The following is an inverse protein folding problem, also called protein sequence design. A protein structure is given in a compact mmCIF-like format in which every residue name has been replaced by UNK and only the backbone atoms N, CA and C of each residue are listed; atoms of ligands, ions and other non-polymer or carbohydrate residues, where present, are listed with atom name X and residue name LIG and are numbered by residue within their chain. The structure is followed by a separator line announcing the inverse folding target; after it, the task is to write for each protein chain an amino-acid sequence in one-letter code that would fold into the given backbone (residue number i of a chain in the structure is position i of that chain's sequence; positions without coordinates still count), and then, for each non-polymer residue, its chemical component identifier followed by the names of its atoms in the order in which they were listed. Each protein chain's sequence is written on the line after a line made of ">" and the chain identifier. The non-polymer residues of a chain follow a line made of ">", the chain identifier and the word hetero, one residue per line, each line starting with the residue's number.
data_IF_449102842977
#
_entry.id   IF_449102842977
#
_cell.length_a   1.000
_cell.length_b   1.000
_cell.length_c   1.000
_cell.angle_alpha   90.00
_cell.angle_beta   90.00
_cell.angle_gamma   90.00
#
_symmetry.space_group_name_H-M   'P 1'
#
loop_
_entity.id
_entity.type
_entity.pdbx_description
1 polymer ?
#
# COMPACT_ATOMS: atom_id res chain seq x y z
N UNK A 1 49.50 20.54 32.76
CA UNK A 1 48.62 20.86 33.32
C UNK A 1 47.66 20.16 32.48
N UNK A 2 46.44 19.17 33.29
CA UNK A 2 46.08 18.57 32.67
C UNK A 2 44.13 18.99 32.20
N UNK A 3 43.57 19.02 31.34
CA UNK A 3 42.19 19.30 31.04
C UNK A 3 41.60 17.94 30.00
N UNK A 4 41.20 17.30 31.51
CA UNK A 4 39.92 16.18 31.17
C UNK A 4 38.71 16.80 30.36
N UNK A 5 38.42 16.25 29.06
CA UNK A 5 37.41 15.94 28.18
C UNK A 5 36.54 14.94 28.23
N UNK A 6 35.54 14.95 29.31
CA UNK A 6 34.35 14.05 29.82
C UNK A 6 33.36 14.03 28.59
N UNK A 7 32.97 12.59 27.78
CA UNK A 7 32.48 12.09 26.97
C UNK A 7 30.56 12.60 27.53
N UNK A 8 29.70 12.93 26.62
CA UNK A 8 28.18 12.95 27.23
C UNK A 8 27.52 12.21 25.87
N UNK A 9 26.72 11.24 25.96
CA UNK A 9 25.47 10.78 24.92
C UNK A 9 24.22 11.20 25.40
N UNK A 10 23.43 11.41 24.55
CA UNK A 10 22.11 11.63 24.96
C UNK A 10 21.07 10.53 24.23
N UNK A 11 20.86 9.15 25.23
CA UNK A 11 19.78 8.98 25.12
C UNK A 11 18.67 8.98 26.66
N UNK A 12 17.73 9.46 26.62
CA UNK A 12 16.45 9.11 27.57
C UNK A 12 15.24 10.34 27.78
N UNK A 13 14.11 9.56 27.99
CA UNK A 13 12.73 9.78 28.69
C UNK A 13 12.43 11.15 28.56
N UNK A 14 11.32 11.27 28.16
CA UNK A 14 10.14 12.36 28.17
C UNK A 14 8.94 11.17 28.95
N UNK A 15 8.95 11.70 30.33
CA UNK A 15 7.70 10.75 31.17
C UNK A 15 7.33 12.45 32.06
N UNK A 16 5.72 12.41 31.99
CA UNK A 16 4.91 12.93 33.11
C UNK A 16 5.60 13.84 34.26
N UNK A 17 4.72 14.96 34.10
CA UNK A 17 4.51 15.11 35.50
C UNK A 17 3.67 16.10 35.69
N UNK A 18 2.62 16.10 36.41
CA UNK A 18 1.23 17.10 36.79
C UNK A 18 1.20 17.01 38.45
N UNK A 19 1.31 17.84 39.11
CA UNK A 19 1.49 17.87 40.29
C UNK A 19 -0.13 18.11 40.73
N UNK A 20 -0.63 17.85 41.70
CA UNK A 20 -1.69 18.67 42.06
C UNK A 20 -2.46 17.93 43.52
N UNK A 21 -2.49 18.66 44.26
CA UNK A 21 -2.73 18.26 46.31
C UNK A 21 -4.54 18.41 46.14
N UNK A 22 -4.66 17.49 47.06
CA UNK A 22 -5.94 17.59 47.79
C UNK A 22 -6.62 18.00 48.69
N UNK A 23 -7.69 18.21 48.93
CA UNK A 23 -8.51 18.56 49.71
C UNK A 23 -9.86 20.02 49.52
N UNK A 24 -10.53 20.22 50.19
CA UNK A 24 -11.89 18.93 50.72
C UNK A 24 -13.42 19.83 50.98
N UNK A 25 -14.59 19.05 50.79
CA UNK A 25 -15.36 19.03 50.49
C UNK A 25 -16.21 20.47 51.28
N UNK A 26 -17.09 21.20 51.11
CA UNK A 26 -18.19 21.89 51.50
C UNK A 26 -19.15 21.76 50.43
N UNK A 27 -20.18 21.25 51.72
CA UNK A 27 -21.60 21.18 50.83
C UNK A 27 -22.44 22.39 50.44
N UNK A 28 -22.97 22.66 49.39
CA UNK A 28 -23.48 24.06 49.01
C UNK A 28 -24.95 23.63 48.89
N UNK A 29 -26.06 23.82 49.55
CA UNK A 29 -27.30 23.89 49.58
C UNK A 29 -27.63 24.89 47.71
N UNK A 30 -28.56 24.03 47.12
CA UNK A 30 -28.91 25.23 46.19
C UNK A 30 -30.31 25.48 46.21
N UNK A 31 -30.27 26.63 47.11
CA UNK A 31 -31.95 27.25 46.88
C UNK A 31 -32.31 27.38 44.84
N UNK A 32 -33.19 26.61 44.62
CA UNK A 32 -33.72 26.76 43.73
C UNK A 32 -34.61 28.38 43.73
N UNK A 33 -34.02 29.01 42.70
CA UNK A 33 -34.49 30.04 42.51
C UNK A 33 -35.43 30.03 41.42
N UNK A 34 -37.56 30.19 41.68
CA UNK A 34 -38.37 29.72 40.72
C UNK A 34 -38.38 31.00 39.90
N UNK A 35 -38.57 30.85 38.51
CA UNK A 35 -38.34 31.49 37.25
C UNK A 35 -40.24 32.19 37.06
N UNK A 36 -40.26 33.48 37.23
CA UNK A 36 -41.81 34.00 37.25
C UNK A 36 -42.09 34.19 35.86
N UNK A 37 -41.21 33.67 34.42
CA UNK A 37 -42.02 33.74 33.24
C UNK A 37 -41.79 32.33 32.52
N UNK A 38 -42.06 31.33 33.66
CA UNK A 38 -42.75 30.12 32.82
C UNK A 38 -44.09 29.92 32.59
N UNK A 39 -44.17 29.18 31.05
CA UNK A 39 -45.40 29.10 30.21
C UNK A 39 -45.72 27.78 31.12
N UNK A 40 -47.20 28.25 31.52
CA UNK A 40 -47.98 27.04 31.38
C UNK A 40 -47.96 25.73 30.45
N UNK A 41 -47.58 24.21 31.18
CA UNK A 41 -48.08 23.32 30.04
C UNK A 41 -49.44 22.92 29.58
N UNK A 42 -49.40 22.60 28.26
CA UNK A 42 -50.86 22.56 27.65
C UNK A 42 -51.77 21.39 28.27
N UNK A 43 -53.29 21.62 28.29
CA UNK A 43 -54.38 21.14 28.73
C UNK A 43 -54.10 19.44 28.17
N UNK A 44 -54.36 18.62 29.87
CA UNK A 44 -54.63 17.39 29.46
C UNK A 44 -55.54 16.83 28.35
N UNK A 45 -55.32 15.83 27.32
CA UNK A 45 -56.43 15.14 26.90
C UNK A 45 -57.59 14.50 27.12
N UNK A 46 -58.33 14.55 27.15
CA UNK A 46 -59.78 13.69 27.46
C UNK A 46 -59.52 11.53 28.31
N UNK A 47 -60.07 10.85 28.59
CA UNK A 47 -59.84 9.78 28.16
C UNK A 47 -60.57 9.16 26.90
N UNK A 48 -59.88 8.65 25.92
CA UNK A 48 -60.39 8.07 25.13
C UNK A 48 -61.10 6.28 25.19
N UNK A 49 -62.39 6.52 25.07
CA UNK A 49 -63.48 5.29 25.60
C UNK A 49 -63.09 3.98 24.46
N UNK A 50 -62.51 2.82 25.30
CA UNK A 50 -62.17 1.31 25.05
C UNK A 50 -63.44 1.00 23.97
N UNK A 51 -62.63 1.30 22.56
CA UNK A 51 -63.39 0.87 21.30
C UNK A 51 -62.94 -0.94 21.71
N UNK A 52 -63.66 -1.89 21.90
CA UNK A 52 -63.41 -2.98 21.31
C UNK A 52 -62.21 -3.17 20.38
N UNK A 53 -60.68 -3.28 20.72
CA UNK A 53 -60.10 -4.12 19.48
C UNK A 53 -60.87 -5.70 18.94
N UNK A 54 -61.50 -5.57 17.66
CA UNK A 54 -61.91 -6.95 17.47
C UNK A 54 -60.05 -7.32 17.37
N UNK A 55 -59.15 -8.72 18.25
CA UNK A 55 -58.32 -9.52 17.45
C UNK A 55 -58.26 -9.53 16.06
N UNK A 56 -57.68 -8.83 15.51
CA UNK A 56 -56.94 -9.42 14.19
C UNK A 56 -55.76 -10.19 14.26
N UNK A 57 -55.69 -11.56 14.75
CA UNK A 57 -54.28 -12.08 14.59
C UNK A 57 -52.96 -11.79 13.57
N UNK A 58 -52.37 -10.82 14.93
CA UNK A 58 -50.90 -10.35 14.48
C UNK A 58 -49.98 -11.18 14.22
N UNK A 59 -50.27 -12.42 14.11
CA UNK A 59 -49.58 -13.79 13.79
C UNK A 59 -49.54 -14.64 12.41
N UNK A 60 -50.64 -14.09 11.60
CA UNK A 60 -50.10 -14.06 10.20
C UNK A 60 -49.36 -13.55 9.97
N UNK A 61 -47.71 -13.34 9.93
CA UNK A 61 -46.65 -13.36 9.39
C UNK A 61 -46.75 -14.07 7.94
N UNK A 62 -47.57 -13.02 6.32
CA UNK A 62 -47.74 -13.73 5.55
C UNK A 62 -46.28 -14.27 5.26
N UNK A 63 -46.24 -15.52 4.31
CA UNK A 63 -45.32 -16.28 3.92
C UNK A 63 -43.58 -15.47 3.19
N UNK A 64 -43.03 -15.42 3.73
CA UNK A 64 -42.19 -13.97 3.46
C UNK A 64 -41.59 -14.75 1.93
N UNK A 65 -41.99 -14.14 0.86
CA UNK A 65 -41.50 -14.20 -0.23
C UNK A 65 -40.51 -15.10 -0.50
N UNK A 66 -40.34 -16.43 -0.88
CA UNK A 66 -39.26 -17.08 -1.19
C UNK A 66 -38.75 -16.81 -2.29
N UNK A 67 -37.61 -16.18 -1.86
CA UNK A 67 -36.90 -15.01 -3.08
C UNK A 67 -36.33 -16.40 -4.01
N UNK A 68 -37.04 -16.57 -5.30
CA UNK A 68 -37.35 -17.00 -6.47
C UNK A 68 -36.56 -16.79 -7.04
N UNK A 69 -35.10 -17.30 -7.30
CA UNK A 69 -33.82 -17.53 -8.23
C UNK A 69 -34.42 -17.05 -9.53
N UNK A 70 -34.23 -16.12 -10.52
CA UNK A 70 -34.18 -16.34 -11.98
C UNK A 70 -33.68 -17.49 -12.63
N UNK A 71 -34.38 -17.66 -13.93
CA UNK A 71 -34.16 -19.12 -14.68
C UNK A 71 -33.09 -19.12 -15.28
N UNK A 72 -32.11 -17.76 -15.78
CA UNK A 72 -31.24 -17.59 -16.22
C UNK A 72 -30.10 -16.27 -14.77
N UNK A 73 -28.78 -17.45 -14.87
CA UNK A 73 -27.76 -16.63 -14.38
C UNK A 73 -27.35 -15.57 -14.50
N UNK A 74 -27.47 -15.38 -15.62
CA UNK A 74 -26.92 -13.79 -16.34
C UNK A 74 -27.80 -12.65 -15.43
N UNK A 75 -29.28 -12.91 -14.53
CA UNK A 75 -30.05 -12.13 -14.41
C UNK A 75 -30.28 -11.52 -13.25
N UNK A 76 -30.01 -10.60 -12.74
CA UNK A 76 -29.92 -9.64 -11.38
C UNK A 76 -31.37 -9.73 -11.02
N UNK A 77 -32.59 -8.81 -11.73
CA UNK A 77 -33.38 -8.98 -11.72
C UNK A 77 -34.40 -9.24 -12.49
N UNK A 78 -35.38 -10.46 -12.58
CA UNK A 78 -36.30 -11.06 -13.45
C UNK A 78 -37.33 -10.44 -13.34
N UNK A 79 -38.58 -10.52 -14.10
CA UNK A 79 -39.92 -10.40 -14.28
C UNK A 79 -40.87 -11.32 -13.51
N UNK A 80 -41.99 -10.82 -13.42
CA UNK A 80 -43.04 -12.22 -12.69
C UNK A 80 -42.97 -13.49 -12.92
N UNK A 81 -42.34 -13.71 -14.48
CA UNK A 81 -42.61 -14.63 -14.92
C UNK A 81 -41.47 -15.63 -15.07
N UNK A 82 -40.68 -15.53 -14.38
CA UNK A 82 -38.85 -15.65 -14.27
C UNK A 82 -38.33 -16.17 -15.29
N UNK A 83 -38.46 -15.42 -16.90
CA UNK A 83 -38.72 -16.02 -18.19
C UNK A 83 -37.54 -14.88 -18.41
N UNK A 84 -38.11 -13.75 -18.23
CA UNK A 84 -37.83 -12.89 -18.64
C UNK A 84 -36.85 -11.82 -17.72
N UNK A 85 -35.86 -10.55 -17.99
CA UNK A 85 -34.85 -10.21 -17.33
C UNK A 85 -35.28 -8.57 -17.55
N UNK A 86 -35.19 -8.39 -16.04
CA UNK A 86 -35.44 -6.15 -16.10
C UNK A 86 -34.38 -6.19 -15.83
N UNK A 87 -33.17 -6.98 -15.66
CA UNK A 87 -31.52 -6.16 -15.44
C UNK A 87 -30.93 -7.05 -15.58
N UNK A 88 -29.68 -7.14 -16.38
CA UNK A 88 -28.65 -8.16 -16.38
C UNK A 88 -27.45 -7.80 -15.85
N UNK A 89 -26.79 -8.46 -15.58
CA UNK A 89 -25.76 -8.83 -14.72
C UNK A 89 -24.75 -7.76 -15.55
N UNK A 90 -23.89 -7.21 -14.91
CA UNK A 90 -22.34 -6.78 -15.58
C UNK A 90 -21.86 -7.22 -16.72
N UNK A 91 -21.06 -6.61 -17.81
CA UNK A 91 -21.07 -7.28 -19.41
C UNK A 91 -21.89 -7.58 -20.31
N UNK A 92 -23.59 -7.68 -19.44
CA UNK A 92 -24.73 -7.66 -20.67
C UNK A 92 -25.08 -6.79 -20.65
N UNK A 93 -26.72 -6.97 -21.77
CA UNK A 93 -27.47 -5.53 -21.81
C UNK A 93 -28.97 -6.54 -21.79
N UNK A 94 -29.40 -5.95 -21.98
CA UNK A 94 -30.77 -6.57 -22.00
C UNK A 94 -31.44 -5.92 -23.66
N UNK A 95 -31.78 -7.69 -24.08
CA UNK A 95 -32.34 -7.23 -25.73
C UNK A 95 -33.85 -6.98 -25.71
N UNK A 96 -34.83 -6.61 -27.13
CA UNK A 96 -36.04 -6.33 -26.86
C UNK A 96 -37.17 -7.68 -25.91
N UNK A 97 -36.32 -8.47 -26.36
CA UNK A 97 -37.11 -9.79 -26.00
C UNK A 97 -37.50 -10.26 -24.74
N UNK A 98 -36.53 -9.61 -23.45
CA UNK A 98 -36.30 -9.91 -22.21
C UNK A 98 -35.23 -10.48 -21.73
N UNK A 99 -34.50 -11.10 -22.79
CA UNK A 99 -33.24 -12.11 -22.53
C UNK A 99 -31.80 -11.08 -22.45
N UNK A 100 -31.06 -11.39 -21.72
CA UNK A 100 -29.46 -10.90 -21.39
C UNK A 100 -28.73 -11.39 -22.70
N UNK A 101 -27.70 -10.63 -23.07
CA UNK A 101 -26.74 -10.74 -24.14
C UNK A 101 -25.76 -10.34 -23.97
N UNK A 102 -24.32 -10.66 -24.42
CA UNK A 102 -23.14 -10.47 -23.50
C UNK A 102 -23.26 -9.42 -24.72
N UNK A 103 -22.03 -7.91 -23.92
CA UNK A 103 -21.80 -6.79 -24.93
C UNK A 103 -20.58 -7.07 -25.59
N UNK A 104 -20.51 -7.09 -26.88
CA UNK A 104 -19.16 -7.53 -27.69
C UNK A 104 -18.17 -6.29 -27.85
N UNK A 105 -17.98 -5.65 -27.26
CA UNK A 105 -16.93 -4.55 -26.85
C UNK A 105 -15.92 -4.99 -25.97
N UNK A 106 -15.09 -5.14 -26.37
CA UNK A 106 -14.04 -5.43 -25.42
C UNK A 106 -13.87 -3.86 -23.82
N UNK A 107 -13.62 -4.42 -22.81
CA UNK A 107 -13.74 -3.62 -21.56
C UNK A 107 -14.93 -2.64 -21.44
N UNK A 108 -15.79 -3.23 -21.94
CA UNK A 108 -17.49 -2.33 -21.94
C UNK A 108 -18.22 -3.47 -20.33
N UNK A 109 -18.61 -2.67 -19.67
CA UNK A 109 -19.20 -3.35 -18.70
C UNK A 109 -20.57 -3.34 -18.63
N UNK A 110 -20.96 -2.13 -19.23
CA UNK A 110 -22.78 -1.83 -19.76
C UNK A 110 -22.59 -1.30 -21.15
N UNK A 111 -23.38 -1.86 -21.96
CA UNK A 111 -24.10 -1.09 -23.34
C UNK A 111 -25.34 -1.35 -23.60
N UNK A 112 -26.10 -0.41 -24.18
CA UNK A 112 -27.27 -0.17 -24.42
C UNK A 112 -28.16 -0.54 -25.72
N UNK A 113 -27.74 -1.95 -25.84
CA UNK A 113 -28.55 -2.87 -27.11
C UNK A 113 -27.82 -2.79 -28.27
N UNK A 114 -26.93 -1.54 -28.22
CA UNK A 114 -26.16 -1.18 -29.61
C UNK A 114 -24.64 -2.02 -29.08
N UNK A 115 -24.43 -2.88 -29.87
CA UNK A 115 -23.32 -3.97 -29.79
C UNK A 115 -22.25 -2.89 -29.65
N UNK A 116 -22.10 -1.32 -30.48
CA UNK A 116 -21.14 -0.72 -31.06
C UNK A 116 -21.04 0.35 -30.14
N UNK A 117 -21.89 0.60 -29.17
CA UNK A 117 -21.56 1.41 -27.86
C UNK A 117 -22.19 0.49 -26.81
N UNK A 118 -21.27 1.43 -25.68
CA UNK A 118 -20.48 1.19 -24.19
C UNK A 118 -21.39 2.38 -23.97
N UNK A 119 -22.17 2.02 -22.45
CA UNK A 119 -22.42 2.94 -21.87
C UNK A 119 -21.85 3.57 -20.53
N UNK A 120 -20.81 2.50 -20.01
CA UNK A 120 -20.42 2.33 -18.40
C UNK A 120 -18.80 1.16 -19.17
N UNK A 121 -18.10 1.16 -18.40
CA UNK A 121 -16.67 0.66 -18.73
C UNK A 121 -16.48 -0.29 -17.57
N UNK A 122 -15.40 -1.71 -17.57
CA UNK A 122 -14.92 -2.10 -16.94
C UNK A 122 -14.11 -1.18 -16.09
N UNK A 123 -13.61 -1.49 -14.46
CA UNK A 123 -12.37 -1.32 -13.79
C UNK A 123 -10.94 -1.05 -15.29
N UNK A 124 -10.35 -0.45 -14.52
CA UNK A 124 -9.06 0.13 -15.82
C UNK A 124 -9.36 0.58 -17.21
N UNK A 125 -10.68 0.71 -17.15
CA UNK A 125 -11.14 1.78 -19.05
C UNK A 125 -11.99 3.04 -18.56
N UNK A 126 -11.72 3.47 -19.44
CA UNK A 126 -12.47 4.96 -19.29
C UNK A 126 -13.53 5.20 -20.47
N UNK A 127 -14.44 5.95 -20.85
CA UNK A 127 -15.55 6.09 -21.76
C UNK A 127 -15.23 7.09 -22.72
N UNK A 128 -14.91 7.16 -24.46
CA UNK A 128 -14.45 7.72 -25.20
C UNK A 128 -15.46 7.73 -26.07
N UNK A 129 -16.16 8.27 -26.73
CA UNK A 129 -17.08 8.53 -28.16
C UNK A 129 -17.94 6.97 -27.70
N UNK A 130 -18.46 6.87 -26.90
CA UNK A 130 -19.14 5.11 -26.37
C UNK A 130 -18.10 4.05 -26.39
N UNK A 131 -16.65 4.38 -26.55
CA UNK A 131 -16.01 3.35 -26.43
C UNK A 131 -14.80 3.00 -25.40
N UNK A 132 -15.12 1.54 -24.74
CA UNK A 132 -14.18 1.94 -23.57
C UNK A 132 -12.44 1.55 -24.31
N UNK A 133 -11.97 2.60 -23.51
CA UNK A 133 -10.25 3.28 -23.38
C UNK A 133 -9.42 2.57 -22.45
N UNK A 134 -8.44 1.88 -22.87
CA UNK A 134 -7.63 1.20 -21.36
C UNK A 134 -7.07 2.70 -20.87
N UNK A 135 -6.76 2.71 -19.77
CA UNK A 135 -6.40 3.60 -18.96
C UNK A 135 -4.77 3.70 -18.34
N UNK A 136 -4.45 4.14 -19.45
CA UNK A 136 -2.80 3.99 -19.54
C UNK A 136 -2.38 4.40 -18.18
N UNK A 137 -1.14 3.95 -17.90
CA UNK A 137 -0.49 4.12 -16.60
C UNK A 137 -0.94 4.56 -15.18
N UNK A 138 -2.61 3.56 -14.89
CA UNK A 138 -3.08 3.74 -13.61
C UNK A 138 -2.88 2.26 -13.18
N UNK A 139 -2.96 2.22 -11.64
CA UNK A 139 -2.59 1.39 -11.19
C UNK A 139 -4.14 0.41 -11.09
N UNK A 140 -3.91 -1.26 -11.02
CA UNK A 140 -4.94 -1.93 -11.53
C UNK A 140 -6.04 -1.96 -10.24
N UNK A 141 -4.71 -2.78 -9.11
CA UNK A 141 -5.66 -2.94 -7.47
C UNK A 141 -4.41 -2.23 -6.73
N UNK A 142 -5.30 -1.52 -5.48
CA UNK A 142 -4.99 -1.63 -4.37
C UNK A 142 -3.77 -2.61 -3.67
N UNK A 143 -3.28 -2.21 -2.42
CA UNK A 143 -2.43 -3.09 -1.69
C UNK A 143 -3.20 -3.81 -1.30
N UNK A 144 -4.96 -3.72 -1.38
CA UNK A 144 -5.81 -4.92 -0.46
C UNK A 144 -6.55 -5.95 -1.22
N UNK A 145 -5.70 -5.34 -2.92
CA UNK A 145 -6.50 -6.21 -4.15
C UNK A 145 -7.84 -5.36 -4.77
N UNK A 146 -8.16 -4.36 -4.34
CA UNK A 146 -9.25 -3.73 -4.79
C UNK A 146 -8.94 -2.97 -5.43
N UNK A 147 -9.83 -2.87 -6.69
CA UNK A 147 -9.62 -2.14 -8.19
C UNK A 147 -9.52 -0.71 -7.96
N UNK A 148 -8.30 -0.01 -8.30
CA UNK A 148 -8.44 1.32 -8.29
C UNK A 148 -8.82 2.04 -9.59
N UNK A 149 -8.17 1.76 -11.21
CA UNK A 149 -8.33 2.32 -12.02
C UNK A 149 -8.53 3.48 -12.40
N UNK A 150 -9.15 4.11 -13.42
CA UNK A 150 -9.49 5.54 -13.35
C UNK A 150 -10.71 6.20 -13.32
N UNK A 151 -10.92 7.02 -13.15
CA UNK A 151 -12.47 7.83 -13.36
C UNK A 151 -12.87 7.85 -14.14
N UNK A 152 -14.01 6.91 -14.74
CA UNK A 152 -14.49 6.69 -16.29
C UNK A 152 -15.35 7.87 -17.07
N UNK A 153 -15.46 9.09 -16.07
CA UNK A 153 -15.33 10.49 -17.38
C UNK A 153 -14.42 11.45 -17.44
N UNK A 154 -13.25 11.20 -16.52
CA UNK A 154 -11.80 11.94 -16.55
C UNK A 154 -10.61 11.56 -17.38
N UNK A 155 -10.89 10.00 -17.09
CA UNK A 155 -9.43 9.40 -17.17
C UNK A 155 -8.49 9.34 -15.94
N UNK A 156 -8.63 9.95 -15.26
CA UNK A 156 -7.84 10.53 -13.89
C UNK A 156 -7.84 9.12 -13.04
N UNK A 157 -6.54 8.85 -13.10
CA UNK A 157 -6.44 7.47 -12.14
C UNK A 157 -6.15 7.83 -10.75
N UNK A 158 -6.46 7.35 -9.84
CA UNK A 158 -6.60 7.22 -7.97
C UNK A 158 -5.27 7.29 -7.71
N UNK A 159 -4.42 6.33 -8.64
CA UNK A 159 -2.62 5.92 -8.14
C UNK A 159 -1.99 5.53 -9.87
N UNK A 160 -0.94 6.17 -9.87
CA UNK A 160 -0.34 5.63 -10.94
C UNK A 160 0.52 4.32 -10.57
N UNK A 161 0.40 3.45 -12.24
CA UNK A 161 1.56 2.04 -12.11
C UNK A 161 2.59 2.24 -11.55
N UNK A 162 3.65 1.33 -10.82
CA UNK A 162 4.63 1.94 -11.30
C UNK A 162 5.35 1.35 -12.60
N UNK A 163 6.54 3.02 -12.17
CA UNK A 163 6.90 3.04 -13.52
C UNK A 163 6.13 4.57 -13.92
N UNK A 164 5.35 5.11 -13.65
CA UNK A 164 4.45 6.14 -14.00
C UNK A 164 4.15 7.26 -12.82
N UNK A 165 4.35 8.78 -13.40
CA UNK A 165 4.15 9.90 -12.95
C UNK A 165 2.73 10.30 -12.63
N UNK A 166 2.11 11.14 -11.75
CA UNK A 166 1.03 12.23 -12.65
C UNK A 166 2.23 13.44 -12.37
N UNK A 167 1.61 14.05 -13.78
CA UNK A 167 1.71 15.38 -14.65
C UNK A 167 0.78 16.19 -14.05
N UNK A 168 1.21 17.79 -14.24
CA UNK A 168 -0.08 18.58 -14.26
C UNK A 168 -1.00 18.53 -14.39
N UNK A 169 -1.97 17.90 -15.36
CA UNK A 169 -2.97 17.83 -16.05
C UNK A 169 -3.85 16.35 -15.74
N UNK A 170 -2.50 16.23 -14.11
CA UNK A 170 -3.53 14.65 -13.15
C UNK A 170 -3.43 13.70 -14.08
N UNK A 171 -2.56 13.24 -15.17
CA UNK A 171 -2.65 12.51 -16.02
C UNK A 171 -1.43 11.05 -15.64
N UNK A 172 -1.56 10.02 -15.86
CA UNK A 172 0.08 9.17 -15.09
C UNK A 172 0.75 9.05 -16.85
N UNK A 173 2.34 9.73 -16.70
CA UNK A 173 2.80 9.52 -17.61
C UNK A 173 4.03 8.58 -17.73
N UNK A 174 4.90 7.76 -18.38
CA UNK A 174 5.33 6.85 -17.78
C UNK A 174 6.93 7.97 -17.45
N UNK A 175 7.79 7.56 -16.48
CA UNK A 175 8.64 7.91 -16.35
C UNK A 175 9.71 7.29 -16.99
N UNK A 176 11.27 8.67 -17.28
CA UNK A 176 12.36 7.92 -18.15
C UNK A 176 13.63 7.15 -17.44
N UNK A 177 13.65 6.96 -15.66
CA UNK A 177 14.11 7.11 -15.07
C UNK A 177 14.06 5.38 -14.94
N UNK A 178 15.13 4.66 -15.23
CA UNK A 178 15.40 3.16 -15.27
C UNK A 178 15.24 2.82 -14.09
N UNK A 179 14.19 1.50 -13.57
CA UNK A 179 14.18 1.06 -12.50
C UNK A 179 13.09 1.35 -11.53
N UNK A 180 13.05 2.68 -11.24
CA UNK A 180 12.16 3.66 -10.97
C UNK A 180 10.81 2.79 -10.37
N UNK A 181 10.38 2.70 -9.29
CA UNK A 181 8.65 2.15 -8.92
C UNK A 181 7.96 3.28 -8.73
N UNK A 182 8.23 4.42 -8.04
CA UNK A 182 7.51 5.68 -7.55
C UNK A 182 8.61 6.88 -8.40
N UNK A 183 7.96 7.08 -9.11
CA UNK A 183 8.21 8.93 -8.86
C UNK A 183 8.01 9.92 -8.14
N UNK A 184 8.87 11.37 -8.00
CA UNK A 184 8.06 12.41 -7.40
C UNK A 184 8.34 13.54 -8.97
N UNK A 185 8.87 13.08 -9.87
CA UNK A 185 9.05 13.75 -11.07
C UNK A 185 9.15 13.22 -12.19
N UNK A 186 9.50 13.73 -13.23
CA UNK A 186 9.74 13.36 -14.68
C UNK A 186 11.41 13.17 -14.47
N UNK A 187 12.26 13.61 -13.55
CA UNK A 187 13.15 14.15 -13.48
C UNK A 187 13.65 13.66 -12.20
N UNK A 188 13.06 12.60 -11.35
CA UNK A 188 13.39 12.31 -9.73
C UNK A 188 12.73 11.26 -8.95
N UNK A 189 12.88 10.25 -8.63
CA UNK A 189 12.63 8.74 -8.42
C UNK A 189 12.05 8.86 -6.68
N UNK A 190 11.38 8.68 -6.27
CA UNK A 190 10.75 8.39 -5.23
C UNK A 190 11.38 7.33 -4.30
N UNK A 191 10.81 5.95 -5.15
CA UNK A 191 10.96 4.67 -4.69
C UNK A 191 11.47 3.31 -5.84
N UNK A 192 12.31 2.49 -5.90
CA UNK A 192 13.02 2.12 -7.07
C UNK A 192 11.92 0.80 -6.49
N UNK A 193 11.85 0.32 -7.73
CA UNK A 193 11.60 -1.47 -7.96
C UNK A 193 12.55 -2.62 -7.57
N UNK A 194 12.49 -3.18 -6.01
CA UNK A 194 13.06 -4.29 -5.95
C UNK A 194 12.87 -5.27 -6.96
N UNK A 195 13.97 -5.45 -7.55
CA UNK A 195 14.61 -6.55 -8.29
C UNK A 195 14.04 -7.26 -9.76
N UNK A 196 14.32 -6.40 -10.41
CA UNK A 196 15.27 -7.36 -11.96
C UNK A 196 15.42 -8.25 -11.40
N UNK A 197 15.25 -9.59 -11.18
CA UNK A 197 16.14 -10.52 -10.60
C UNK A 197 17.50 -10.34 -9.89
N UNK A 198 17.06 -10.18 -8.76
CA UNK A 198 18.53 -9.58 -7.43
C UNK A 198 17.56 -8.78 -6.39
N UNK A 199 16.95 -9.39 -5.58
CA UNK A 199 16.59 -8.97 -4.05
C UNK A 199 17.41 -8.32 -3.20
N UNK A 200 17.83 -7.09 -3.68
CA UNK A 200 18.44 -6.23 -2.20
C UNK A 200 18.33 -5.05 -2.78
N UNK A 201 18.01 -4.11 -2.10
CA UNK A 201 17.68 -2.72 -2.39
C UNK A 201 18.97 -1.84 -3.09
N UNK A 202 18.56 -1.12 -4.80
CA UNK A 202 19.12 -0.54 -5.26
C UNK A 202 20.64 -0.34 -5.38
N UNK A 203 21.50 -1.65 -5.66
CA UNK A 203 22.38 -2.24 -5.73
C UNK A 203 23.41 -1.35 -6.04
N UNK A 204 24.10 0.10 -5.88
CA UNK A 204 24.90 0.71 -6.79
C UNK A 204 24.05 2.49 -7.24
N UNK A 205 23.25 2.75 -6.04
CA UNK A 205 22.75 4.17 -6.18
C UNK A 205 22.34 4.49 -4.94
N UNK A 206 22.88 6.01 -4.88
CA UNK A 206 22.59 6.92 -3.64
C UNK A 206 21.68 8.43 -3.70
N UNK A 207 21.06 8.64 -3.22
CA UNK A 207 20.02 9.58 -3.11
C UNK A 207 20.84 10.83 -2.68
N UNK A 208 21.41 12.02 -4.02
CA UNK A 208 21.57 13.34 -3.47
C UNK A 208 20.98 14.14 -2.67
N UNK A 209 21.66 15.03 -2.04
CA UNK A 209 20.98 16.27 -1.06
C UNK A 209 20.13 17.16 -2.18
N UNK A 210 19.39 16.60 -3.91
CA UNK A 210 18.98 17.30 -4.23
C UNK A 210 17.74 16.36 -4.63
N UNK A 211 17.64 15.19 -3.95
CA UNK A 211 16.44 13.83 -3.95
C UNK A 211 17.01 13.38 -5.56
N UNK A 212 17.83 13.83 -6.30
CA UNK A 212 18.00 12.89 -7.39
C UNK A 212 18.98 11.54 -6.97
N UNK A 213 18.81 10.49 -7.70
CA UNK A 213 19.72 9.37 -7.78
C UNK A 213 21.26 9.36 -8.21
N UNK A 214 22.01 9.37 -8.11
CA UNK A 214 23.35 8.65 -8.31
C UNK A 214 23.95 7.92 -8.20
N UNK A 215 24.51 7.70 -9.21
CA UNK A 215 25.37 5.70 -9.21
C UNK A 215 26.68 6.10 -8.11
N UNK A 216 26.51 4.99 -7.20
CA UNK A 216 27.70 4.92 -6.41
C UNK A 216 28.99 4.46 -7.11
N UNK A 217 29.91 4.35 -6.36
CA UNK A 217 31.34 4.32 -6.71
C UNK A 217 31.50 2.45 -6.84
N UNK A 218 32.11 1.90 -7.64
CA UNK A 218 32.26 0.42 -8.00
C UNK A 218 32.45 -0.22 -6.64
N UNK A 219 31.92 -1.20 -6.30
CA UNK A 219 31.85 -2.12 -5.17
C UNK A 219 30.93 -1.58 -3.97
N UNK A 220 30.06 -0.63 -4.08
CA UNK A 220 29.54 -0.16 -3.47
C UNK A 220 27.89 -0.72 -3.36
N UNK A 221 26.97 -0.73 -2.45
CA UNK A 221 25.89 -0.83 -2.61
C UNK A 221 24.49 0.30 -1.93
N UNK A 222 24.82 1.00 -1.28
CA UNK A 222 24.73 2.12 -0.65
C UNK A 222 25.69 3.42 -0.61
N UNK A 223 25.31 4.45 -1.44
CA UNK A 223 25.87 5.52 -0.83
C UNK A 223 25.53 6.59 -0.21
N UNK A 224 26.27 7.48 0.59
CA UNK A 224 26.16 8.70 1.05
C UNK A 224 25.41 9.39 -0.39
N UNK A 225 25.23 11.05 -0.22
CA UNK A 225 24.53 12.12 -0.73
C UNK A 225 26.13 12.56 -1.78
N UNK A 226 25.11 12.41 -2.80
CA UNK A 226 26.28 12.66 -4.06
C UNK A 226 27.37 11.74 -4.47
N UNK A 227 27.22 10.30 -4.47
CA UNK A 227 28.51 9.26 -4.62
C UNK A 227 29.17 9.18 -3.75
N UNK A 228 28.95 9.64 -2.31
CA UNK A 228 29.89 10.12 -1.62
C UNK A 228 30.54 8.66 -1.12
N UNK A 229 30.95 8.44 0.27
CA UNK A 229 31.03 7.38 0.86
C UNK A 229 30.25 6.36 0.52
N UNK A 230 30.95 5.28 0.69
CA UNK A 230 29.76 4.09 1.09
C UNK A 230 29.28 3.73 2.31
N UNK A 231 28.36 3.36 2.20
CA UNK A 231 27.57 3.40 3.33
C UNK A 231 27.66 1.61 3.36
N UNK A 232 27.34 0.74 2.76
CA UNK A 232 27.52 -0.82 2.55
C UNK A 232 27.96 -1.02 1.54
N UNK A 233 29.09 -1.83 1.29
CA UNK A 233 29.70 -2.58 0.28
C UNK A 233 28.64 -3.37 -0.35
N UNK A 234 28.90 -3.65 -1.49
CA UNK A 234 28.39 -5.05 -1.97
C UNK A 234 29.42 -6.46 -1.27
N UNK A 235 28.35 -7.49 -1.01
CA UNK A 235 28.92 -8.92 -0.70
C UNK A 235 30.49 -9.00 -1.46
N UNK A 236 31.83 -9.57 -0.77
CA UNK A 236 32.97 -9.71 -0.97
C UNK A 236 33.90 -8.12 -1.13
N UNK A 237 33.21 -7.50 -0.44
CA UNK A 237 33.85 -6.36 -0.49
C UNK A 237 34.23 -5.47 1.20
N UNK A 238 35.21 -5.11 1.09
CA UNK A 238 35.38 -4.38 2.74
C UNK A 238 35.34 -2.71 2.14
N UNK A 239 34.78 -1.75 3.29
CA UNK A 239 34.59 -0.10 3.19
C UNK A 239 36.43 -0.04 4.14
N UNK A 240 36.79 0.66 2.93
CA UNK A 240 38.09 1.35 3.14
C UNK A 240 38.55 2.49 4.22
N UNK A 241 39.58 3.31 4.31
CA UNK A 241 39.48 4.73 5.31
C UNK A 241 38.96 5.92 4.64
N UNK A 242 38.91 5.68 2.95
CA UNK A 242 37.84 6.77 2.18
C UNK A 242 36.72 6.62 1.91
N UNK A 243 36.17 5.71 2.47
CA UNK A 243 34.74 5.44 2.26
C UNK A 243 34.34 4.56 1.09
N UNK A 244 35.10 4.45 0.19
CA UNK A 244 35.09 3.65 -0.79
C UNK A 244 35.34 2.11 -0.49
N UNK A 245 34.68 1.32 -1.50
CA UNK A 245 34.54 -0.60 -1.43
C UNK A 245 35.93 -0.67 -1.89
N UNK A 246 36.44 -1.81 -1.42
CA UNK A 246 37.37 -2.86 -2.28
C UNK A 246 37.31 -4.39 -1.96
N UNK A 247 37.03 -4.59 -3.39
CA UNK A 247 37.35 -6.14 -2.73
C UNK A 247 38.05 -7.60 -1.31
N UNK A 248 37.41 -7.97 -1.27
CA UNK A 248 38.91 -8.30 -0.14
C UNK A 248 39.46 -9.18 -0.82
N UNK A 249 40.89 -9.70 -0.16
CA UNK A 249 42.22 -9.74 -1.47
C UNK A 249 41.86 -11.71 -0.89
N UNK A 250 41.30 -11.93 0.00
CA UNK A 250 41.11 -13.35 0.11
C UNK A 250 40.27 -14.38 0.03
N UNK A 251 38.96 -13.01 -0.05
CA UNK A 251 37.74 -13.85 -0.84
C UNK A 251 37.67 -13.92 -2.30
N UNK A 252 37.78 -15.21 -3.11
CA UNK A 252 36.98 -15.88 -4.37
C UNK A 252 35.23 -15.08 -4.18
N UNK A 253 35.56 -13.62 -4.30
CA UNK A 253 34.51 -13.11 -4.31
C UNK A 253 33.13 -13.54 -5.46
N UNK A 254 33.77 -14.61 -6.71
CA UNK A 254 32.54 -15.39 -7.63
C UNK A 254 32.05 -16.63 -7.20
N UNK A 255 32.73 -17.52 -5.88
CA UNK A 255 32.13 -18.67 -5.63
C UNK A 255 31.53 -18.62 -4.01
N UNK A 256 30.23 -18.03 -4.97
CA UNK A 256 29.32 -18.61 -3.41
C UNK A 256 28.48 -20.01 -3.14
N UNK A 257 29.51 -20.79 -3.78
CA UNK A 257 29.24 -22.45 -3.75
C UNK A 257 31.01 -22.86 -2.57
N UNK A 258 31.73 -21.98 -2.15
CA UNK A 258 33.14 -22.01 -2.13
C UNK A 258 33.50 -20.91 -0.68
N UNK A 259 32.89 -20.82 0.11
CA UNK A 259 32.96 -20.17 1.43
C UNK A 259 33.86 -18.93 1.75
N UNK A 260 33.59 -17.69 0.69
CA UNK A 260 33.92 -16.80 0.90
C UNK A 260 33.71 -15.60 1.89
N UNK A 261 34.63 -14.50 1.81
CA UNK A 261 34.33 -13.68 3.11
C UNK A 261 33.02 -12.50 2.72
N UNK A 262 32.45 -12.61 3.33
CA UNK A 262 30.82 -11.84 2.99
C UNK A 262 31.23 -10.27 3.34
N UNK A 263 32.52 -9.90 4.44
CA UNK A 263 32.28 -8.45 4.71
C UNK A 263 33.81 -8.37 5.11
N UNK A 264 35.02 -7.36 4.76
CA UNK A 264 35.73 -7.34 5.48
C UNK A 264 36.08 -5.53 6.10
N UNK A 265 36.70 -5.13 6.94
CA UNK A 265 36.79 -4.26 7.58
C UNK A 265 38.09 -3.25 7.69
N UNK A 266 38.87 -2.30 6.97
CA UNK A 266 39.77 -1.45 7.63
C UNK A 266 40.60 -2.07 6.73
N UNK A 267 40.71 -3.55 6.20
CA UNK A 267 42.20 -3.47 5.63
C UNK A 267 41.04 -4.67 4.65
N UNK A 268 41.76 -5.00 3.15
CA UNK A 268 40.92 -5.82 2.13
C UNK A 268 41.37 -7.58 3.01
N UNK A 269 42.32 -7.91 3.74
CA UNK A 269 43.10 -9.26 4.22
C UNK A 269 42.28 -9.22 5.70
N UNK A 270 41.63 -8.79 6.19
CA UNK A 270 40.72 -9.26 7.36
C UNK A 270 39.55 -9.07 7.29
N UNK A 271 38.75 -10.56 6.98
CA UNK A 271 37.33 -10.42 6.75
C UNK A 271 36.66 -10.63 8.27
N UNK A 272 35.35 -10.16 8.29
CA UNK A 272 34.89 -9.56 9.61
C UNK A 272 33.77 -10.61 9.47
N UNK A 273 33.07 -11.40 8.80
CA UNK A 273 32.09 -12.19 8.37
C UNK A 273 32.31 -13.43 7.32
N UNK A 274 31.99 -14.48 7.76
CA UNK A 274 32.46 -15.64 6.72
C UNK A 274 31.00 -15.77 5.90
N UNK A 275 30.58 -16.62 5.32
CA UNK A 275 29.20 -16.81 4.56
C UNK A 275 29.23 -18.36 4.83
N UNK A 276 27.81 -18.38 5.34
CA UNK A 276 27.72 -19.28 6.13
C UNK A 276 27.67 -21.11 5.09
N UNK A 277 27.28 -20.61 4.26
CA UNK A 277 27.05 -21.82 2.95
C UNK A 277 25.67 -22.14 3.16
N UNK A 278 25.13 -22.85 2.09
CA UNK A 278 23.82 -23.45 2.00
C UNK A 278 23.52 -24.56 2.88
N UNK A 279 22.79 -23.94 3.97
CA UNK A 279 22.25 -25.05 5.21
C UNK A 279 22.50 -24.21 6.55
N UNK A 280 21.63 -25.06 7.39
CA UNK A 280 21.89 -24.11 8.84
C UNK A 280 23.12 -24.73 9.73
N UNK A 281 24.22 -25.38 9.23
CA UNK A 281 25.48 -25.37 9.35
C UNK A 281 26.76 -24.44 9.32
N UNK A 282 27.30 -23.66 9.96
CA UNK A 282 27.59 -22.41 9.52
C UNK A 282 29.04 -23.80 9.32
N UNK A 283 29.60 -23.96 8.43
CA UNK A 283 30.82 -24.28 7.54
C UNK A 283 32.19 -23.62 7.65
N UNK A 284 31.88 -22.09 7.69
CA UNK A 284 32.92 -21.36 7.49
C UNK A 284 33.42 -20.42 9.49
N UNK A 285 34.70 -20.44 9.97
CA UNK A 285 34.48 -19.46 10.82
C UNK A 285 36.01 -18.82 10.32
N UNK A 286 35.94 -17.92 11.29
CA UNK A 286 37.53 -16.54 11.16
C UNK A 286 38.81 -17.01 11.72
N UNK A 287 39.78 -17.53 10.90
CA UNK A 287 40.72 -18.28 11.76
C UNK A 287 40.90 -17.05 12.42
N UNK A 288 41.68 -17.13 13.54
CA UNK A 288 42.04 -15.85 14.79
C UNK A 288 43.00 -15.61 14.47
N UNK A 289 44.41 -16.05 13.88
CA UNK A 289 45.50 -15.61 13.13
C UNK A 289 45.61 -15.17 12.04
N UNK A 290 45.14 -15.17 11.19
CA UNK A 290 45.12 -15.23 9.70
C UNK A 290 44.14 -13.78 9.25
N UNK A 291 43.06 -14.01 10.18
CA UNK A 291 41.71 -13.36 9.80
C UNK A 291 40.97 -13.45 8.75
N UNK A 292 41.48 -14.66 8.54
CA UNK A 292 40.89 -15.34 6.45
C UNK A 292 39.22 -16.52 6.96
N UNK A 293 38.63 -16.90 6.46
CA UNK A 293 37.13 -17.52 6.35
C UNK A 293 38.37 -19.23 6.17
N UNK A 294 38.11 -19.75 7.08
CA UNK A 294 38.83 -21.58 7.29
C UNK A 294 37.40 -22.69 7.03
N UNK A 295 37.58 -23.14 6.26
CA UNK A 295 36.53 -24.54 6.46
C UNK A 295 36.44 -25.25 7.95
N UNK A 296 35.51 -25.22 8.82
CA UNK A 296 35.86 -25.89 9.81
C UNK A 296 34.83 -27.70 9.75
N UNK A 297 36.03 -28.63 9.85
CA UNK A 297 35.04 -29.85 9.71
C UNK A 297 34.53 -29.94 11.18
N UNK A 298 33.12 -29.94 11.18
CA UNK A 298 32.55 -30.17 12.38
C UNK A 298 32.09 -31.73 12.74
#
# INVERSE_FOLDING_TARGET
>A
MRQKVEYFSPYEDIEFGIVGWAAPLRRRQRQQAVDPNAVPPPPQAAPLRRRRQQAVDRNAVPPSPVAVACKTSVCWRCAEDYRRCNTCADGFFLTKTGTCARCKLPGCARCDGDVTKCTACEASYRLVKGKCVPCSGCRENDEQGQPLGCDAKTGICKECADGYFRNARQACVKGTIPHCKTYASPTACKVYAPGSQGSMSSQGYGLTNRKRCLKCRPGCLECDTNSGPCRFCMIGSGKIKDGSCKPCENGNAFALSSGGCVSCEGTPKNCTSCYPGPGDTPRYQQDPATGACIHVNV
#
